data_IF_984619354115
#
_entry.id   IF_984619354115
#
_cell.length_a   1.000
_cell.length_b   1.000
_cell.length_c   1.000
_cell.angle_alpha   90.00
_cell.angle_beta   90.00
_cell.angle_gamma   90.00
#
_symmetry.space_group_name_H-M   'P 1'
#
loop_
_entity.id
_entity.type
_entity.pdbx_description
1 polymer ?
#
# COMPACT_ATOMS: atom_id res chain seq x y z
N UNK A 1 -13.79 2.33 9.37
CA UNK A 1 -13.48 1.38 10.08
C UNK A 1 -12.88 1.61 11.41
N UNK A 2 -13.66 1.67 12.41
CA UNK A 2 -12.74 1.97 13.63
C UNK A 2 -11.31 0.68 14.37
N UNK A 3 -10.37 1.41 14.94
CA UNK A 3 -9.62 0.25 14.51
C UNK A 3 -10.08 -0.35 16.40
N UNK A 4 -9.35 -1.53 15.93
CA UNK A 4 -9.70 -3.13 17.41
C UNK A 4 -8.39 -2.45 18.10
N UNK A 5 -8.48 -3.09 19.30
CA UNK A 5 -7.76 -3.11 20.51
C UNK A 5 -6.33 -3.55 20.05
N UNK A 6 -6.89 -4.91 19.16
CA UNK A 6 -5.34 -5.66 18.45
C UNK A 6 -4.51 -4.71 17.80
N UNK A 7 -5.09 -4.02 16.81
CA UNK A 7 -4.19 -3.25 16.14
C UNK A 7 -3.69 -1.60 16.75
N UNK A 8 -4.52 -1.15 17.29
CA UNK A 8 -4.07 -0.28 18.13
C UNK A 8 -2.62 -0.54 19.23
N UNK A 9 -2.93 -1.50 19.84
CA UNK A 9 -1.24 -2.16 20.24
C UNK A 9 -0.29 -2.38 19.71
N UNK A 10 -0.35 -3.03 18.37
CA UNK A 10 0.16 -3.50 17.40
C UNK A 10 0.83 -2.13 16.47
N UNK A 11 0.11 -0.98 16.76
CA UNK A 11 0.94 0.11 15.84
C UNK A 11 1.30 1.39 16.90
N UNK A 12 1.05 0.98 18.25
CA UNK A 12 1.49 1.57 19.67
C UNK A 12 3.77 0.85 19.36
N UNK A 13 3.53 -0.48 19.29
CA UNK A 13 4.59 -1.08 19.41
C UNK A 13 5.46 -1.13 17.99
N UNK A 14 4.71 -0.64 16.72
CA UNK A 14 5.79 -0.21 15.83
C UNK A 14 6.36 0.58 16.13
N UNK A 15 4.97 1.70 16.49
CA UNK A 15 5.85 3.50 16.50
C UNK A 15 7.11 3.25 17.51
N UNK A 16 7.20 2.91 18.61
CA UNK A 16 8.24 2.53 19.56
C UNK A 16 9.72 1.91 18.73
N UNK A 17 9.14 1.22 17.72
CA UNK A 17 10.22 0.50 17.00
C UNK A 17 11.08 1.63 16.34
N UNK A 18 9.84 2.05 15.44
CA UNK A 18 10.49 3.04 14.17
C UNK A 18 11.06 4.15 15.35
N UNK A 19 10.77 4.65 16.51
CA UNK A 19 11.64 5.66 17.29
C UNK A 19 12.89 5.42 17.35
N UNK A 20 13.35 4.30 17.47
CA UNK A 20 14.82 3.78 17.75
C UNK A 20 15.67 4.10 16.58
N UNK A 21 15.06 4.12 15.37
CA UNK A 21 15.69 4.59 14.31
C UNK A 21 16.36 5.37 13.78
N UNK A 22 17.55 5.65 13.23
CA UNK A 22 17.89 6.85 12.87
C UNK A 22 17.05 7.70 11.96
N UNK A 23 17.41 9.21 12.42
CA UNK A 23 16.50 10.19 11.60
C UNK A 23 16.51 9.61 10.29
N UNK A 24 17.46 9.40 9.40
CA UNK A 24 17.26 9.34 7.69
C UNK A 24 16.94 7.86 7.66
N UNK A 25 17.07 6.80 8.32
CA UNK A 25 16.41 5.54 8.34
C UNK A 25 14.68 5.86 8.13
N UNK A 26 14.37 6.41 9.17
CA UNK A 26 12.95 6.70 9.23
C UNK A 26 12.23 7.49 8.33
N UNK A 27 12.76 8.29 8.09
CA UNK A 27 12.22 9.40 6.88
C UNK A 27 12.41 8.66 5.72
N UNK A 28 13.16 7.93 5.51
CA UNK A 28 13.51 7.06 4.29
C UNK A 28 11.85 6.09 4.14
N UNK A 29 11.84 5.49 5.15
CA UNK A 29 10.57 4.37 5.51
C UNK A 29 9.32 4.75 5.16
N UNK A 30 9.12 6.34 5.61
CA UNK A 30 7.88 7.22 5.73
C UNK A 30 7.67 7.70 4.15
N UNK A 31 8.63 8.00 3.57
CA UNK A 31 8.43 8.46 2.01
C UNK A 31 8.39 7.17 1.34
N UNK A 32 9.39 6.11 1.47
CA UNK A 32 8.61 4.60 0.56
C UNK A 32 7.55 4.51 1.05
N UNK A 33 6.85 4.29 2.18
CA UNK A 33 5.71 4.07 2.26
C UNK A 33 4.59 4.67 1.33
N UNK A 34 4.44 6.15 1.79
CA UNK A 34 3.44 7.30 0.67
C UNK A 34 4.09 7.16 -0.20
N UNK A 35 5.55 6.76 -1.39
CA UNK A 35 5.14 6.76 -2.40
C UNK A 35 4.72 5.33 -3.00
N UNK A 36 4.58 4.24 -1.75
CA UNK A 36 3.86 2.96 -2.59
C UNK A 36 2.07 3.11 -2.69
N UNK A 37 2.10 3.81 -0.98
CA UNK A 37 0.55 4.17 -1.75
C UNK A 37 -0.40 5.12 -1.97
N UNK A 38 0.80 5.99 -2.66
CA UNK A 38 -0.02 7.25 -3.73
C UNK A 38 0.32 6.58 -5.33
N UNK A 39 1.01 5.70 -5.22
CA UNK A 39 1.49 5.08 -6.95
C UNK A 39 0.88 3.27 -7.11
N UNK A 40 0.11 2.64 -6.07
CA UNK A 40 -0.13 1.53 -6.41
C UNK A 40 -1.75 1.09 -6.74
N UNK A 41 -2.64 2.01 -6.49
CA UNK A 41 -3.92 2.16 -7.19
C UNK A 41 -3.75 2.36 -7.92
N UNK A 42 -3.06 3.57 -8.73
CA UNK A 42 -3.34 4.44 -9.97
C UNK A 42 -2.64 3.47 -11.16
N UNK A 43 -1.59 2.22 -10.23
CA UNK A 43 -0.73 1.45 -11.38
C UNK A 43 -1.93 0.68 -11.93
N UNK A 44 -2.54 0.01 -10.55
CA UNK A 44 -3.86 -0.97 -10.88
C UNK A 44 -5.19 -0.21 -11.87
N UNK A 45 -5.43 0.50 -11.93
CA UNK A 45 -6.51 1.16 -12.41
C UNK A 45 -5.86 1.87 -14.10
N UNK A 46 -4.49 2.07 -14.06
CA UNK A 46 -4.03 2.52 -15.18
C UNK A 46 -3.78 1.12 -16.40
N UNK A 47 -3.93 -0.21 -15.79
CA UNK A 47 -3.87 -1.48 -16.46
C UNK A 47 -5.22 -1.51 -17.00
N UNK A 48 -6.15 -1.35 -16.06
CA UNK A 48 -7.20 -1.86 -16.38
C UNK A 48 -7.95 -0.77 -17.30
N UNK A 49 -7.72 0.26 -17.68
CA UNK A 49 -8.22 1.31 -18.51
C UNK A 49 -7.76 1.02 -19.49
N UNK A 50 -6.05 0.83 -20.18
CA UNK A 50 -5.41 -0.11 -21.06
C UNK A 50 -6.02 -1.02 -21.49
N UNK A 51 -6.40 -2.50 -20.93
CA UNK A 51 -7.17 -3.10 -21.49
C UNK A 51 -8.07 -3.26 -21.91
N UNK A 52 -9.05 -1.80 -21.27
CA UNK A 52 -10.22 -1.55 -21.67
C UNK A 52 -9.86 -1.03 -22.82
N UNK A 53 -9.31 -0.02 -23.29
CA UNK A 53 -9.21 0.71 -24.62
C UNK A 53 -8.03 -0.30 -25.41
N UNK A 54 -8.00 -1.59 -25.15
CA UNK A 54 -7.71 -2.58 -26.31
C UNK A 54 -8.43 -3.47 -26.55
N UNK A 55 -9.72 -3.00 -25.94
CA UNK A 55 -10.81 -4.52 -26.50
C UNK A 55 -11.01 -4.84 -25.36
N UNK A 56 -10.70 -4.73 -24.26
CA UNK A 56 -11.81 -5.42 -23.04
C UNK A 56 -11.69 -6.65 -22.88
N UNK A 57 -10.40 -7.47 -23.70
CA UNK A 57 -10.94 -9.19 -23.88
C UNK A 57 -10.88 -9.80 -22.36
N UNK A 58 -10.42 -9.46 -21.00
CA UNK A 58 -9.66 -10.00 -20.28
C UNK A 58 -8.11 -10.58 -20.41
N UNK A 59 -7.71 -9.23 -21.10
CA UNK A 59 -6.11 -9.77 -21.98
C UNK A 59 -5.28 -10.18 -20.47
N UNK A 60 -4.08 -9.76 -20.50
CA UNK A 60 -2.69 -10.06 -19.44
C UNK A 60 -2.43 -8.52 -19.00
N UNK A 61 -2.99 -7.77 -19.54
CA UNK A 61 -3.08 -6.56 -18.62
C UNK A 61 -4.28 -6.62 -17.49
N UNK A 62 -5.18 -7.16 -17.49
CA UNK A 62 -6.22 -7.42 -16.50
C UNK A 62 -6.00 -7.97 -15.28
N UNK A 63 -5.06 -9.03 -15.85
CA UNK A 63 -4.50 -10.24 -15.24
C UNK A 63 -3.36 -9.08 -14.15
N UNK A 64 -2.93 -8.26 -14.88
CA UNK A 64 -1.73 -7.76 -13.62
C UNK A 64 -2.16 -6.48 -12.84
N UNK A 65 -3.67 -6.11 -13.55
CA UNK A 65 -4.29 -5.46 -12.38
C UNK A 65 -4.68 -5.88 -11.86
N UNK A 66 -5.23 -7.01 -11.30
CA UNK A 66 -6.25 -8.42 -10.05
C UNK A 66 -4.31 -8.41 -9.31
N UNK A 67 -3.49 -8.33 -10.13
CA UNK A 67 -2.44 -8.62 -8.57
C UNK A 67 -2.37 -7.02 -7.99
N UNK A 68 -2.17 -6.13 -8.88
CA UNK A 68 -1.55 -4.97 -8.11
C UNK A 68 -2.85 -4.17 -7.76
N UNK A 69 -4.11 -4.73 -7.61
CA UNK A 69 -5.26 -4.42 -6.99
C UNK A 69 -5.33 -5.62 -5.48
N UNK A 70 -4.52 -6.35 -5.37
CA UNK A 70 -4.62 -7.48 -4.39
C UNK A 70 -3.58 -7.24 -3.57
N UNK A 71 -1.97 -6.67 -3.95
CA UNK A 71 -1.36 -5.70 -3.53
C UNK A 71 -1.77 -4.59 -2.71
N UNK A 72 -2.35 -3.72 -2.98
CA UNK A 72 -3.16 -2.57 -2.61
C UNK A 72 -4.08 -2.72 -1.31
N UNK A 73 -5.00 -3.82 -1.51
CA UNK A 73 -6.38 -4.10 -0.24
C UNK A 73 -5.28 -4.95 0.14
N UNK A 74 -4.32 -5.87 0.59
CA UNK A 74 -2.98 -6.16 1.29
C UNK A 74 -2.13 -4.46 2.35
N UNK A 75 -1.98 -3.63 1.47
CA UNK A 75 -0.95 -2.88 1.81
C UNK A 75 -1.93 -1.92 2.90
N UNK A 76 -3.05 -1.86 2.67
CA UNK A 76 -4.24 -1.07 3.66
C UNK A 76 -4.56 -1.56 5.03
N UNK A 77 -4.13 -3.21 4.96
CA UNK A 77 -4.28 -4.05 6.03
C UNK A 77 -2.84 -3.68 6.92
N UNK A 78 -1.70 -2.66 6.67
CA UNK A 78 -0.49 -2.79 7.23
C UNK A 78 -0.87 -1.21 8.02
N UNK A 79 -0.47 -2.08 9.67
CA UNK A 79 -0.10 -1.02 10.66
C UNK A 79 1.27 0.12 10.64
N UNK A 80 1.39 -0.16 9.04
CA UNK A 80 3.12 1.17 9.30
C UNK A 80 1.68 2.35 9.13
N UNK A 81 1.04 2.16 8.10
CA UNK A 81 0.36 3.58 8.39
C UNK A 81 -0.35 4.16 9.36
N UNK A 82 -0.54 3.60 10.32
CA UNK A 82 -0.70 4.17 11.72
C UNK A 82 0.53 4.85 11.99
N UNK A 83 1.79 4.40 11.75
CA UNK A 83 3.08 5.19 12.22
C UNK A 83 3.64 6.04 11.71
N UNK A 84 3.63 6.11 9.77
CA UNK A 84 4.23 6.80 8.89
C UNK A 84 3.49 8.50 8.91
#
# INVERSE_FOLDING_TARGET
>A
MALNEKQKTAIANLRTEMLKLDPDAYQRIREDFYRIADNLKPLADALEIADADLGGNAGPLLDEHYIFAQMYDLFRKSNLGGVV
#
